data_IF_549468338403
#
_entry.id   IF_549468338403
#
_cell.length_a   1.000
_cell.length_b   1.000
_cell.length_c   1.000
_cell.angle_alpha   90.00
_cell.angle_beta   90.00
_cell.angle_gamma   90.00
#
_symmetry.space_group_name_H-M   'P 1'
#
loop_
_entity.id
_entity.type
_entity.pdbx_description
1 polymer ?
#
# COMPACT_ATOMS: atom_id res chain seq x y z
N UNK A 1 -17.71 -5.13 17.72
CA UNK A 1 -17.37 -3.60 16.25
C UNK A 1 -17.53 -4.67 15.34
N UNK A 2 -18.78 -4.37 14.19
CA UNK A 2 -18.43 -4.89 12.92
C UNK A 2 -17.31 -4.22 12.07
N UNK A 3 -16.53 -5.24 11.24
CA UNK A 3 -15.51 -4.71 9.96
C UNK A 3 -16.42 -3.94 9.25
N UNK A 4 -15.86 -2.83 8.80
CA UNK A 4 -16.13 -1.98 7.51
C UNK A 4 -15.95 -2.78 6.34
N UNK A 5 -16.62 -2.47 5.33
CA UNK A 5 -16.83 -3.32 3.93
C UNK A 5 -15.51 -3.26 3.24
N UNK A 6 -14.51 -4.14 2.90
CA UNK A 6 -13.33 -3.71 1.93
C UNK A 6 -13.98 -5.01 0.75
N UNK A 7 -13.42 -3.88 -0.47
CA UNK A 7 -13.45 -4.73 -1.57
C UNK A 7 -12.17 -4.56 -2.31
N UNK A 8 -11.14 -3.93 -1.96
CA UNK A 8 -10.42 -2.97 -2.88
C UNK A 8 -8.81 -2.98 -1.98
N UNK A 9 -7.61 -3.53 -2.76
CA UNK A 9 -6.40 -3.26 -1.67
C UNK A 9 -5.70 -2.76 -2.70
N UNK A 10 -5.60 -1.28 -2.16
CA UNK A 10 -4.32 -0.65 -2.87
C UNK A 10 -2.75 -0.40 -2.43
N UNK A 11 -1.99 -0.71 -3.49
CA UNK A 11 -0.41 -0.97 -3.37
C UNK A 11 0.01 0.86 -3.87
N UNK A 12 0.61 1.19 -2.88
CA UNK A 12 1.37 2.18 -2.61
C UNK A 12 2.86 2.19 -2.71
N UNK A 13 3.79 3.45 -3.28
CA UNK A 13 5.08 3.53 -2.97
C UNK A 13 5.71 4.77 -2.05
N UNK A 14 6.23 4.94 -1.59
CA UNK A 14 6.34 6.04 -0.16
C UNK A 14 7.06 7.45 -1.09
N UNK A 15 7.36 7.18 -2.07
CA UNK A 15 8.00 8.40 -2.96
C UNK A 15 9.19 8.48 -2.36
N UNK A 16 9.63 8.01 -1.69
CA UNK A 16 11.00 8.01 -1.50
C UNK A 16 12.60 7.40 -1.81
N UNK A 17 13.97 7.63 -1.54
CA UNK A 17 14.96 7.55 -2.55
C UNK A 17 15.01 5.95 -2.45
N UNK A 18 15.04 5.62 -3.64
CA UNK A 18 15.51 3.79 -3.65
C UNK A 18 16.63 3.26 -2.94
N UNK A 19 16.60 1.93 -2.15
CA UNK A 19 17.39 2.12 -1.45
C UNK A 19 17.98 2.39 -0.25
N UNK A 20 16.93 3.77 0.08
CA UNK A 20 16.98 4.62 1.78
C UNK A 20 15.89 4.02 2.32
N UNK A 21 16.50 2.97 3.66
CA UNK A 21 15.41 2.64 4.29
C UNK A 21 14.27 3.66 5.23
N UNK A 22 13.21 3.39 5.32
CA UNK A 22 12.35 4.50 6.31
C UNK A 22 11.65 3.49 7.02
N UNK A 23 10.91 4.00 7.95
CA UNK A 23 10.07 3.65 8.81
C UNK A 23 8.93 4.27 8.87
N UNK A 24 7.65 3.51 9.37
CA UNK A 24 6.46 3.79 9.37
C UNK A 24 6.06 5.25 10.19
N UNK A 25 6.91 5.54 11.60
CA UNK A 25 7.23 6.67 12.14
C UNK A 25 8.10 8.21 11.52
N UNK A 26 8.63 7.41 10.18
CA UNK A 26 8.57 8.37 9.34
C UNK A 26 7.84 8.85 8.55
N UNK A 27 6.96 8.06 7.92
CA UNK A 27 5.81 8.09 7.33
C UNK A 27 4.68 9.27 8.16
N UNK A 28 4.47 8.57 9.51
CA UNK A 28 3.67 9.00 10.28
C UNK A 28 4.16 10.70 10.53
N UNK A 29 5.37 10.72 10.59
CA UNK A 29 5.71 12.29 10.80
C UNK A 29 5.63 12.81 10.13
N UNK A 30 5.75 12.84 8.86
CA UNK A 30 5.53 13.42 7.26
C UNK A 30 4.19 13.89 7.11
N UNK A 31 3.01 12.94 7.42
CA UNK A 31 1.82 12.85 7.43
C UNK A 31 1.40 14.31 8.12
N UNK A 32 2.03 13.97 9.41
CA UNK A 32 0.93 14.98 10.66
C UNK A 32 2.13 16.14 10.04
N UNK A 33 3.15 16.78 9.59
CA UNK A 33 3.63 17.99 9.10
C UNK A 33 2.24 18.46 7.91
N UNK A 34 2.18 17.09 7.36
CA UNK A 34 0.76 18.03 6.30
C UNK A 34 -0.25 17.99 6.68
N UNK A 35 -0.43 18.24 8.18
CA UNK A 35 -2.07 18.38 9.21
C UNK A 35 -2.76 17.01 8.97
N UNK A 36 -2.59 15.83 8.97
CA UNK A 36 -3.15 14.49 9.05
C UNK A 36 -3.02 14.10 10.22
N UNK A 37 -3.73 13.08 11.06
CA UNK A 37 -3.78 12.79 12.40
C UNK A 37 -2.68 11.92 12.44
N UNK A 38 -2.40 11.43 11.50
CA UNK A 38 -1.26 9.92 11.75
C UNK A 38 -0.78 9.13 10.19
N UNK A 39 -0.05 8.65 10.01
CA UNK A 39 -0.24 7.59 9.09
C UNK A 39 -1.46 7.03 8.03
N UNK A 40 -1.31 7.14 7.02
CA UNK A 40 -2.64 7.40 5.96
C UNK A 40 -2.76 5.83 5.59
N UNK A 41 -1.60 4.84 5.81
CA UNK A 41 -1.74 3.28 5.15
C UNK A 41 -2.05 2.68 6.24
N UNK A 42 -2.76 1.52 5.68
CA UNK A 42 -3.16 0.71 7.11
C UNK A 42 -1.42 -0.60 7.10
N UNK A 43 -0.60 -0.34 6.35
CA UNK A 43 1.11 -0.76 6.41
C UNK A 43 1.59 -0.34 5.47
N UNK A 44 2.61 -0.73 6.16
CA UNK A 44 3.80 0.12 5.28
C UNK A 44 5.41 -0.64 5.13
N UNK A 45 5.65 -1.60 4.32
CA UNK A 45 6.92 -2.43 4.47
C UNK A 45 7.98 -2.03 3.34
N UNK A 46 8.84 -1.97 4.60
CA UNK A 46 10.53 -1.63 4.70
C UNK A 46 11.32 -2.43 3.84
N UNK A 47 12.50 -1.91 3.51
CA UNK A 47 13.47 -2.32 2.26
C UNK A 47 13.92 -3.75 2.64
N UNK A 48 13.38 -4.29 3.53
CA UNK A 48 13.80 -5.98 4.51
C UNK A 48 12.35 -6.77 4.01
N UNK A 49 11.61 -6.27 3.96
CA UNK A 49 10.37 -6.96 4.00
C UNK A 49 9.40 -6.65 4.95
N UNK A 50 9.71 -6.55 5.76
CA UNK A 50 9.02 -6.12 7.49
C UNK A 50 8.41 -5.47 7.36
N UNK A 51 6.79 -5.72 7.88
CA UNK A 51 5.53 -5.19 6.92
C UNK A 51 5.11 -4.16 8.97
N UNK A 52 5.07 -3.09 8.73
CA UNK A 52 4.79 -2.09 9.68
C UNK A 52 2.99 -1.75 9.97
N UNK A 53 2.62 -2.17 10.94
CA UNK A 53 1.30 -1.54 11.19
C UNK A 53 0.72 -0.23 11.59
N UNK A 54 0.12 0.01 10.12
CA UNK A 54 -0.19 1.59 10.27
C UNK A 54 -1.60 2.04 10.74
N UNK A 55 -2.79 2.69 10.44
CA UNK A 55 -3.91 2.40 10.43
C UNK A 55 -4.79 1.60 11.03
N UNK A 56 -5.24 0.83 11.77
CA UNK A 56 -6.25 -0.21 12.42
C UNK A 56 -7.37 -0.51 11.37
N UNK A 57 -7.52 -1.51 10.64
CA UNK A 57 -8.26 -1.98 10.07
C UNK A 57 -9.84 -1.62 9.85
N UNK A 58 -10.24 -1.35 10.89
CA UNK A 58 -11.67 -0.92 11.34
C UNK A 58 -11.49 0.21 11.39
N UNK A 59 -10.33 0.91 11.36
CA UNK A 59 -10.44 2.52 10.81
C UNK A 59 -10.31 3.05 9.26
N UNK A 60 -10.64 3.84 9.04
CA UNK A 60 -10.34 4.43 7.47
C UNK A 60 -9.84 5.19 7.23
N UNK A 61 -8.56 4.59 5.84
CA UNK A 61 -7.50 5.48 5.84
C UNK A 61 -7.78 6.53 4.92
N UNK A 62 -6.43 6.72 5.04
CA UNK A 62 -6.44 8.33 4.14
C UNK A 62 -5.10 7.83 2.95
N UNK A 63 -5.16 7.75 2.01
CA UNK A 63 -4.57 7.08 1.30
C UNK A 63 -4.92 7.18 -0.23
N UNK A 64 -5.91 7.17 -0.98
CA UNK A 64 -6.95 7.16 -1.71
C UNK A 64 -7.89 7.69 -1.80
N UNK A 65 -8.08 9.08 -2.01
CA UNK A 65 -9.52 9.76 -2.55
C UNK A 65 -10.71 9.26 -3.15
N UNK A 66 -11.49 8.99 -2.73
CA UNK A 66 -12.72 8.15 -3.16
C UNK A 66 -12.35 6.99 -3.04
N UNK A 67 -11.76 6.08 -2.01
CA UNK A 67 -11.82 4.94 -1.72
C UNK A 67 -11.30 4.61 -0.93
N UNK A 68 -11.14 5.97 0.22
CA UNK A 68 -10.27 5.17 1.24
C UNK A 68 -11.82 4.53 2.50
N UNK A 69 -12.78 4.48 1.79
CA UNK A 69 -13.88 3.81 3.02
C UNK A 69 -13.82 2.34 2.98
N UNK A 70 -13.79 1.90 1.91
CA UNK A 70 -13.45 0.25 1.51
C UNK A 70 -12.35 -0.06 0.87
N UNK A 71 -11.14 0.20 1.29
CA UNK A 71 -9.90 -0.13 0.92
C UNK A 71 -9.08 -0.02 2.04
N UNK A 72 -8.26 -0.87 1.55
CA UNK A 72 -6.85 -1.58 2.74
C UNK A 72 -5.42 -0.65 1.72
N UNK A 73 -5.06 0.09 2.35
CA UNK A 73 -3.75 0.64 1.91
C UNK A 73 -2.47 0.06 2.44
N UNK A 74 -1.27 0.09 1.04
CA UNK A 74 -0.61 -0.57 1.75
C UNK A 74 0.75 0.01 0.82
N UNK A 75 1.84 0.27 1.64
CA UNK A 75 2.94 1.24 0.95
C UNK A 75 4.00 0.67 0.74
N UNK A 76 5.21 0.83 0.25
CA UNK A 76 6.27 -0.15 0.10
C UNK A 76 7.54 1.36 -0.34
N UNK A 77 8.51 1.40 1.13
CA UNK A 77 9.34 2.09 0.52
C UNK A 77 10.29 2.13 -0.37
N UNK A 78 10.21 3.23 -0.65
CA UNK A 78 10.84 3.33 -2.29
C UNK A 78 9.89 4.04 -3.10
N UNK A 79 10.72 4.09 -4.50
CA UNK A 79 10.29 4.90 -5.47
C UNK A 79 9.70 3.61 -6.81
N UNK A 80 10.79 3.63 -6.95
CA UNK A 80 10.86 2.41 -8.39
C UNK A 80 12.21 0.77 -8.29
N UNK A 81 12.98 0.74 -7.47
CA UNK A 81 13.59 -0.15 -6.87
C UNK A 81 12.48 -1.34 -5.94
N UNK A 82 11.71 -1.98 -5.50
CA UNK A 82 11.13 -2.54 -4.77
C UNK A 82 11.77 -3.93 -4.74
N UNK A 83 12.56 -4.50 -3.52
CA UNK A 83 13.37 -5.24 -3.16
C UNK A 83 12.39 -6.56 -3.44
N UNK A 84 12.98 -7.35 -3.53
CA UNK A 84 12.67 -8.57 -3.69
C UNK A 84 11.67 -9.22 -2.41
N UNK A 85 12.40 -9.00 -0.96
CA UNK A 85 11.98 -9.45 -0.10
C UNK A 85 10.42 -8.03 0.32
N UNK A 86 10.07 -7.13 0.25
CA UNK A 86 9.67 -6.59 -0.04
C UNK A 86 7.76 -6.87 -1.08
N UNK A 87 8.57 -7.31 -2.41
CA UNK A 87 7.39 -7.98 -3.19
C UNK A 87 6.93 -9.36 -2.36
N UNK A 88 7.86 -10.11 -1.99
CA UNK A 88 7.09 -11.70 -1.48
C UNK A 88 6.62 -10.81 0.18
N UNK A 89 6.67 -10.26 1.18
CA UNK A 89 5.65 -9.72 1.74
C UNK A 89 4.53 -9.13 1.49
N UNK A 90 4.54 -8.16 0.40
CA UNK A 90 3.32 -7.56 -0.48
C UNK A 90 2.60 -9.02 -0.93
N UNK A 91 3.30 -9.91 -1.90
CA UNK A 91 2.19 -10.52 -2.02
C UNK A 91 1.15 -11.74 -0.81
N UNK A 92 2.31 -11.87 0.23
CA UNK A 92 1.74 -12.52 1.22
C UNK A 92 0.87 -12.02 1.82
N UNK A 93 1.03 -10.79 1.84
CA UNK A 93 -0.26 -9.71 3.31
C UNK A 93 -1.60 -9.24 2.08
N UNK A 94 -1.37 -9.49 0.63
CA UNK A 94 -2.68 -9.43 -0.54
C UNK A 94 -3.25 -10.62 -0.04
N UNK A 95 -2.55 -11.35 -0.25
CA UNK A 95 -2.91 -13.00 -0.25
C UNK A 95 -4.16 -13.04 1.10
N UNK A 96 -3.34 -12.75 1.97
CA UNK A 96 -4.20 -12.87 3.27
C UNK A 96 -5.53 -12.37 3.17
N UNK A 97 -5.40 -10.72 2.98
CA UNK A 97 -6.72 -9.79 2.88
C UNK A 97 -7.63 -10.57 1.82
N UNK A 98 -7.02 -11.28 0.89
CA UNK A 98 -8.28 -11.53 0.10
C UNK A 98 -8.82 -12.52 0.56
N UNK A 99 -8.02 -13.73 1.19
CA UNK A 99 -8.88 -14.76 1.75
C UNK A 99 -9.86 -14.21 3.09
N UNK A 100 -9.05 -13.20 3.99
CA UNK A 100 -10.24 -12.20 4.88
C UNK A 100 -11.42 -11.49 4.48
N UNK A 101 -11.38 -11.48 3.15
CA UNK A 101 -12.60 -10.32 2.49
C UNK A 101 -12.59 -10.65 0.87
N UNK A 102 -12.77 -12.04 0.87
CA UNK A 102 -13.47 -12.57 -0.77
C UNK A 102 -14.32 -11.67 -1.84
N UNK A 103 -13.47 -11.27 -2.88
CA UNK A 103 -14.07 -10.70 -4.02
C UNK A 103 -13.45 -9.48 -3.69
N UNK A 104 -12.43 -8.97 -2.68
CA UNK A 104 -11.79 -7.95 -3.12
C UNK A 104 -10.46 -7.89 -4.31
N UNK A 105 -10.81 -7.04 -4.69
CA UNK A 105 -9.45 -6.51 -5.84
C UNK A 105 -8.21 -5.83 -6.04
N UNK A 106 -7.24 -6.05 -6.43
CA UNK A 106 -5.96 -5.16 -6.28
C UNK A 106 -5.96 -4.66 -7.07
N UNK A 107 -5.25 -3.03 -6.65
CA UNK A 107 -5.23 -2.19 -7.54
C UNK A 107 -3.62 -1.49 -7.58
N UNK A 108 -2.89 -0.88 -8.01
CA UNK A 108 -2.19 0.13 -7.88
C UNK A 108 -3.21 1.37 -7.79
N UNK A 109 -2.07 2.77 -6.95
CA UNK A 109 -3.25 4.01 -7.28
C UNK A 109 -3.57 4.58 -7.91
N UNK A 110 -2.39 4.85 -9.37
CA UNK A 110 -2.26 4.99 -10.80
C UNK A 110 -3.81 4.43 -11.55
N UNK A 111 -4.54 3.16 -11.14
CA UNK A 111 -5.69 2.89 -11.51
C UNK A 111 -6.83 3.48 -11.06
N UNK A 112 -6.53 3.90 -10.22
CA UNK A 112 -8.14 4.68 -9.14
C UNK A 112 -7.27 6.72 -9.09
N UNK A 113 -6.67 6.68 -9.74
CA UNK A 113 -5.80 8.34 -10.14
C UNK A 113 -5.26 8.59 -11.48
N UNK A 114 -5.67 9.43 -11.85
CA UNK A 114 -5.70 9.59 -13.79
C UNK A 114 -4.46 10.23 -13.71
N UNK A 115 -3.91 11.42 -12.34
CA UNK A 115 -2.56 11.52 -12.88
C UNK A 115 -1.79 10.96 -11.68
N UNK A 116 -1.34 9.67 -11.08
CA UNK A 116 -0.56 9.27 -10.66
C UNK A 116 -0.22 8.22 -10.77
N UNK A 117 0.94 8.17 -11.18
CA UNK A 117 2.34 6.63 -11.20
C UNK A 117 2.49 5.70 -10.44
N UNK A 118 1.95 5.88 -8.94
CA UNK A 118 2.18 5.22 -7.96
C UNK A 118 1.19 3.80 -7.86
N UNK A 119 2.06 2.77 -7.46
CA UNK A 119 3.29 2.67 -6.85
C UNK A 119 4.76 2.65 -7.96
N UNK A 120 4.51 3.19 -9.37
CA UNK A 120 5.51 2.95 -10.32
C UNK A 120 5.90 1.75 -10.71
N UNK A 121 4.65 0.93 -10.82
CA UNK A 121 4.88 -0.68 -11.43
C UNK A 121 3.61 -0.82 -11.69
N UNK A 122 3.33 -1.84 -12.48
CA UNK A 122 1.96 -2.79 -12.65
C UNK A 122 1.62 -3.16 -11.90
N UNK A 123 0.39 -3.22 -10.99
CA UNK A 123 0.59 -4.54 -9.70
C UNK A 123 -0.36 -5.40 -10.30
N UNK A 124 -1.15 -5.57 -11.38
CA UNK A 124 -2.07 -6.09 -11.96
C UNK A 124 -1.35 -7.19 -12.52
N UNK A 125 -0.14 -6.95 -13.57
CA UNK A 125 0.59 -8.08 -14.09
C UNK A 125 1.57 -8.72 -13.22
N UNK A 126 2.05 -8.05 -12.35
CA UNK A 126 2.39 -8.58 -11.61
C UNK A 126 2.19 -9.73 -10.13
N UNK A 127 0.70 -8.80 -9.89
CA UNK A 127 0.00 -10.03 -8.82
C UNK A 127 -0.36 -11.43 -9.14
N UNK A 128 -1.21 -11.03 -10.60
CA UNK A 128 -1.59 -11.80 -11.39
C UNK A 128 -1.16 -12.98 -12.45
N UNK A 129 -0.28 -11.96 -13.09
CA UNK A 129 0.67 -12.60 -14.23
C UNK A 129 2.04 -13.17 -14.08
N UNK A 130 2.11 -12.41 -12.72
CA UNK A 130 3.77 -12.70 -11.80
C UNK A 130 4.81 -12.20 -13.10
N UNK A 131 4.46 -10.68 -13.44
CA UNK A 131 5.37 -9.87 -14.37
C UNK A 131 5.53 -8.73 -13.98
N UNK A 132 6.35 -8.55 -13.34
CA UNK A 132 6.68 -7.42 -12.91
C UNK A 132 7.20 -6.53 -14.11
N UNK A 133 6.34 -5.20 -14.18
CA UNK A 133 6.74 -4.00 -14.81
C UNK A 133 6.49 -2.78 -14.43
N UNK A 134 7.39 -2.13 -14.69
CA UNK A 134 7.45 -0.61 -14.98
C UNK A 134 6.73 -0.02 -15.20
N UNK A 135 6.16 1.37 -14.84
CA UNK A 135 5.48 2.16 -15.22
C UNK A 135 5.44 3.38 -15.25
#
# INVERSE_FOLDING_TARGET
MALRKIDKIIVHCADTPDGKDFIIKDIDRWHKERGWQCCGYHHVIRLDGTVENGRPLAQIGAHCKGYNETSIGICLIGRREFTPAQLVSLRNLIGSYRKLFPGSEVFGHYELCRNKSCPNFNVKEWYYGGVFKQI
#
